data_IF_132944441435
#
_entry.id   IF_132944441435
#
_cell.length_a   1.000
_cell.length_b   1.000
_cell.length_c   1.000
_cell.angle_alpha   90.00
_cell.angle_beta   90.00
_cell.angle_gamma   90.00
#
_symmetry.space_group_name_H-M   'P 1'
#
loop_
_entity.id
_entity.type
_entity.pdbx_description
1 polymer ?
#
# COMPACT_ATOMS: atom_id res chain seq x y z
N UNK A 1 -64.18 -3.11 13.66
CA UNK A 1 -63.31 -3.04 14.91
C UNK A 1 -62.48 -4.22 14.55
N UNK A 2 -61.43 -4.79 14.58
CA UNK A 2 -60.10 -6.13 14.19
C UNK A 2 -59.32 -5.62 13.09
N UNK A 3 -58.64 -4.68 12.86
CA UNK A 3 -57.40 -4.47 13.47
C UNK A 3 -56.47 -5.72 12.53
N UNK A 4 -55.78 -5.00 11.29
CA UNK A 4 -54.57 -6.17 10.68
C UNK A 4 -53.42 -5.67 11.07
N UNK A 5 -52.69 -6.35 11.42
CA UNK A 5 -51.55 -6.85 12.48
C UNK A 5 -50.69 -7.01 11.05
N UNK A 6 -49.88 -6.02 10.54
CA UNK A 6 -48.71 -6.09 9.90
C UNK A 6 -47.70 -6.58 10.66
N UNK A 7 -47.50 -7.75 9.95
CA UNK A 7 -45.58 -8.69 10.53
C UNK A 7 -44.67 -7.76 10.29
N UNK A 8 -44.11 -7.14 10.30
CA UNK A 8 -42.85 -6.88 9.73
C UNK A 8 -42.04 -7.72 10.56
N UNK A 9 -41.75 -8.74 9.27
CA UNK A 9 -40.65 -9.67 9.11
C UNK A 9 -38.96 -8.49 9.54
N UNK A 10 -38.15 -8.83 10.46
CA UNK A 10 -37.27 -8.31 10.53
C UNK A 10 -36.25 -9.82 9.76
N UNK A 11 -36.29 -9.38 8.53
CA UNK A 11 -34.95 -10.23 8.13
C UNK A 11 -33.26 -9.47 8.88
N UNK A 12 -33.12 -10.41 10.09
CA UNK A 12 -31.86 -10.46 10.37
C UNK A 12 -31.00 -10.99 10.07
N UNK A 13 -30.38 -10.48 8.75
CA UNK A 13 -28.99 -11.01 8.38
C UNK A 13 -27.93 -11.76 9.39
N UNK A 14 -28.30 -12.57 9.57
CA UNK A 14 -27.39 -13.34 10.05
C UNK A 14 -25.83 -13.84 9.71
N UNK A 15 -25.48 -12.82 9.57
CA UNK A 15 -24.00 -12.88 9.09
C UNK A 15 -23.58 -14.28 9.93
N UNK A 16 -23.33 -15.04 9.05
CA UNK A 16 -22.26 -16.93 10.12
C UNK A 16 -21.51 -16.27 10.84
N UNK A 17 -21.50 -16.50 12.42
CA UNK A 17 -20.55 -16.27 13.09
C UNK A 17 -19.35 -17.57 12.09
N UNK A 18 -18.24 -16.66 11.65
CA UNK A 18 -17.00 -17.61 10.92
C UNK A 18 -17.06 -18.23 12.44
N UNK A 19 -16.47 -19.25 12.46
CA UNK A 19 -16.28 -20.76 13.13
C UNK A 19 -14.97 -20.27 13.61
N UNK A 20 -14.41 -20.13 15.13
CA UNK A 20 -13.78 -19.95 15.25
C UNK A 20 -12.40 -21.04 14.99
N UNK A 21 -11.50 -21.04 14.27
CA UNK A 21 -10.24 -21.53 13.52
C UNK A 21 -9.56 -20.66 14.61
N UNK A 22 -9.52 -20.99 16.43
CA UNK A 22 -8.52 -19.68 16.84
C UNK A 22 -7.58 -19.44 16.29
N UNK A 23 -7.31 -17.99 16.58
CA UNK A 23 -6.16 -17.56 15.51
C UNK A 23 -4.77 -18.12 16.59
N UNK A 24 -3.34 -18.89 16.16
CA UNK A 24 -2.61 -18.93 16.99
C UNK A 24 -2.24 -18.06 18.11
N UNK A 25 -2.53 -19.06 19.59
CA UNK A 25 -2.16 -17.94 21.05
C UNK A 25 -0.47 -18.49 21.21
N UNK A 26 -0.15 -17.10 22.03
CA UNK A 26 0.95 -17.07 22.64
C UNK A 26 1.20 -16.48 24.03
N UNK A 27 -0.06 -15.99 24.38
CA UNK A 27 0.18 -15.91 25.43
C UNK A 27 -1.10 -16.78 26.41
N UNK A 28 -0.43 -17.05 27.46
CA UNK A 28 -1.96 -17.80 28.57
C UNK A 28 -2.41 -16.50 28.53
N UNK A 29 -3.72 -16.86 29.15
CA UNK A 29 -5.21 -15.68 29.34
C UNK A 29 -4.91 -15.19 30.84
N UNK A 30 -4.03 -15.22 31.40
CA UNK A 30 -3.75 -14.77 32.50
C UNK A 30 -2.80 -13.32 32.06
N UNK A 31 -1.53 -14.28 31.21
CA UNK A 31 -0.46 -12.96 31.11
C UNK A 31 -0.76 -11.99 29.97
N UNK A 32 -2.30 -12.45 29.03
CA UNK A 32 -2.87 -11.29 28.18
C UNK A 32 -3.32 -10.08 29.41
N UNK A 33 -4.36 -10.73 30.13
CA UNK A 33 -4.95 -10.07 30.85
C UNK A 33 -3.94 -9.13 31.89
N UNK A 34 -2.68 -9.54 32.49
CA UNK A 34 -1.98 -8.91 33.32
C UNK A 34 -1.32 -7.69 32.06
N UNK A 35 -0.91 -8.22 30.52
CA UNK A 35 -0.33 -7.18 30.31
C UNK A 35 -1.51 -5.98 29.70
N UNK A 36 -2.69 -6.32 29.47
CA UNK A 36 -4.15 -5.57 29.34
C UNK A 36 -3.60 -4.55 30.96
N UNK A 37 -3.56 -4.95 31.56
CA UNK A 37 -4.09 -4.26 33.43
C UNK A 37 -2.70 -3.54 33.64
N UNK A 38 -1.48 -3.76 33.11
CA UNK A 38 -0.12 -3.19 33.27
C UNK A 38 0.03 -1.98 32.22
N UNK A 39 -0.42 -2.14 31.42
CA UNK A 39 -0.95 -1.09 30.14
C UNK A 39 -1.45 -0.01 30.78
N UNK A 40 -2.78 -0.09 31.02
CA UNK A 40 -3.69 0.76 31.67
C UNK A 40 -2.89 1.17 32.78
N UNK A 41 -2.94 0.70 34.12
CA UNK A 41 -2.29 1.37 34.97
C UNK A 41 -0.98 2.43 34.77
N UNK A 42 0.01 2.14 33.89
CA UNK A 42 0.84 2.98 33.49
C UNK A 42 0.14 4.07 32.71
N UNK A 43 -0.72 4.14 32.00
CA UNK A 43 -1.11 5.11 31.35
C UNK A 43 -1.97 5.80 32.53
N UNK A 44 -2.12 5.64 33.57
CA UNK A 44 -2.72 6.11 34.86
C UNK A 44 -1.20 6.79 35.51
N UNK A 45 0.03 6.48 35.33
CA UNK A 45 0.92 6.56 36.55
C UNK A 45 0.69 5.92 37.95
N UNK A 46 0.04 5.24 37.66
CA UNK A 46 0.32 3.93 38.64
C UNK A 46 1.03 2.68 38.96
N UNK A 47 2.31 3.79 39.35
CA UNK A 47 3.27 2.89 39.34
C UNK A 47 3.88 1.41 39.97
N UNK A 48 3.42 1.76 41.15
CA UNK A 48 3.29 0.73 42.35
C UNK A 48 2.54 -0.75 41.79
N UNK A 49 0.93 -0.48 41.26
CA UNK A 49 0.49 -1.49 41.10
C UNK A 49 0.99 -1.93 39.87
N UNK A 50 1.17 -1.37 39.03
CA UNK A 50 1.76 -1.70 37.59
C UNK A 50 2.98 -2.79 37.90
N UNK A 51 3.92 -2.42 38.99
CA UNK A 51 5.24 -3.01 39.40
C UNK A 51 4.52 -4.33 39.87
N UNK A 52 3.40 -4.32 40.64
CA UNK A 52 3.12 -5.58 41.15
C UNK A 52 2.22 -6.67 40.61
N UNK A 53 1.42 -6.06 39.21
CA UNK A 53 1.24 -6.77 38.35
C UNK A 53 2.16 -7.19 37.07
N UNK A 54 3.34 -6.42 37.02
CA UNK A 54 4.75 -6.86 36.29
C UNK A 54 4.78 -8.08 37.17
N UNK A 55 5.16 -7.81 38.23
CA UNK A 55 5.71 -9.23 39.24
C UNK A 55 5.26 -10.70 38.93
N UNK A 56 3.69 -10.78 38.73
CA UNK A 56 2.72 -11.83 37.88
C UNK A 56 3.17 -12.43 36.69
N UNK A 57 3.65 -11.48 35.97
CA UNK A 57 3.72 -11.82 34.67
C UNK A 57 5.19 -12.85 33.94
N UNK A 58 4.31 -14.46 33.50
CA UNK A 58 5.48 -15.32 33.56
C UNK A 58 5.94 -15.28 31.97
N UNK A 59 5.07 -15.27 30.87
CA UNK A 59 6.09 -14.85 29.81
C UNK A 59 6.19 -13.45 29.92
N UNK A 60 8.12 -12.92 29.59
CA UNK A 60 8.53 -12.11 29.40
C UNK A 60 8.37 -10.54 27.51
N UNK A 61 7.61 -11.50 26.83
CA UNK A 61 7.74 -11.27 25.39
C UNK A 61 6.95 -10.12 25.27
N UNK A 62 6.40 -8.90 25.63
CA UNK A 62 5.73 -8.33 25.76
C UNK A 62 6.80 -6.77 27.04
N UNK A 63 7.68 -7.33 27.59
CA UNK A 63 8.32 -6.26 28.31
C UNK A 63 8.88 -5.14 27.75
N UNK A 64 9.60 -5.12 26.64
CA UNK A 64 10.02 -3.94 25.86
C UNK A 64 8.90 -3.02 25.82
N UNK A 65 7.60 -3.22 25.28
CA UNK A 65 6.87 -2.47 24.85
C UNK A 65 6.27 -2.02 26.62
N UNK A 66 6.00 -2.57 27.89
CA UNK A 66 5.89 -2.44 28.84
C UNK A 66 6.75 -1.41 29.50
N UNK A 67 8.08 -1.82 29.20
CA UNK A 67 9.14 -0.67 29.54
C UNK A 67 8.73 0.40 28.75
N UNK A 68 8.97 0.60 27.61
CA UNK A 68 8.35 1.83 26.64
C UNK A 68 7.70 2.67 26.74
N UNK A 69 6.12 2.30 27.10
CA UNK A 69 5.63 3.20 27.49
C UNK A 69 6.11 3.81 28.76
N UNK A 70 6.40 3.06 29.88
CA UNK A 70 6.87 3.58 31.07
C UNK A 70 7.70 4.89 31.03
N UNK A 71 8.57 4.64 29.96
CA UNK A 71 9.83 5.82 29.62
C UNK A 71 9.61 6.50 28.97
N UNK A 72 7.84 6.66 27.56
CA UNK A 72 7.91 7.53 27.26
C UNK A 72 6.56 8.38 27.86
N UNK A 73 5.99 8.08 28.99
CA UNK A 73 5.25 9.05 29.76
C UNK A 73 4.94 10.01 29.88
N UNK A 74 4.18 11.20 29.37
CA UNK A 74 4.25 12.35 28.87
C UNK A 74 4.86 13.24 30.59
N UNK A 75 3.94 12.47 31.45
CA UNK A 75 4.15 13.77 33.06
C UNK A 75 4.28 13.03 34.04
N UNK A 76 3.80 11.86 34.70
CA UNK A 76 3.99 10.96 35.48
C UNK A 76 5.53 9.62 35.72
N UNK A 77 6.04 9.80 34.80
CA UNK A 77 7.69 9.24 34.91
C UNK A 77 8.80 10.32 34.17
N UNK A 78 9.71 10.17 34.51
CA UNK A 78 11.39 11.18 33.74
C UNK A 78 12.32 10.18 33.36
N UNK A 79 11.99 9.33 32.85
CA UNK A 79 13.25 8.74 31.95
C UNK A 79 14.53 9.19 32.02
N UNK A 80 15.83 8.05 32.55
CA UNK A 80 17.03 8.49 32.71
C UNK A 80 17.81 8.04 32.00
N UNK A 81 18.85 8.78 31.68
CA UNK A 81 19.54 8.73 30.53
C UNK A 81 20.05 6.82 30.35
N UNK A 82 20.49 6.55 31.62
CA UNK A 82 20.54 5.04 31.65
C UNK A 82 19.75 3.57 31.27
N UNK A 83 18.55 4.32 31.61
CA UNK A 83 17.22 3.40 31.82
C UNK A 83 16.77 3.31 29.25
N UNK A 84 17.61 4.35 29.44
CA UNK A 84 16.55 4.63 27.62
C UNK A 84 17.89 4.11 27.35
N UNK A 85 19.10 4.17 27.53
CA UNK A 85 20.30 3.52 26.44
C UNK A 85 20.19 2.02 27.00
N UNK A 86 19.82 1.41 28.32
CA UNK A 86 19.82 -0.04 27.99
C UNK A 86 18.22 -0.60 27.63
N UNK A 87 17.48 0.18 27.74
CA UNK A 87 15.97 -0.30 26.67
C UNK A 87 16.52 -0.37 25.22
N UNK A 88 17.05 0.90 24.66
CA UNK A 88 18.29 0.47 23.22
C UNK A 88 18.85 -0.33 22.70
N UNK A 89 19.33 -0.95 24.55
CA UNK A 89 20.52 -2.49 24.31
C UNK A 89 19.50 -3.64 23.98
N UNK A 90 18.47 -3.59 24.56
CA UNK A 90 17.37 -4.67 24.14
C UNK A 90 16.59 -4.81 22.84
N UNK A 91 16.09 -3.72 22.95
CA UNK A 91 15.02 -3.92 22.22
C UNK A 91 14.90 -2.80 20.77
N UNK A 92 15.95 -2.39 19.94
CA UNK A 92 16.61 -1.62 18.98
C UNK A 92 15.87 -1.98 18.11
N UNK A 93 14.99 -3.27 17.86
CA UNK A 93 14.43 -3.90 17.11
C UNK A 93 13.02 -3.50 17.14
N UNK A 94 12.50 -2.76 17.82
CA UNK A 94 10.81 -2.44 18.00
C UNK A 94 10.18 -1.45 16.94
N UNK A 95 9.69 -1.29 16.25
CA UNK A 95 8.78 -0.31 15.34
C UNK A 95 9.43 1.09 15.76
N UNK A 96 8.96 1.32 16.93
CA UNK A 96 9.01 2.69 17.71
C UNK A 96 10.26 3.32 18.44
N UNK A 97 11.67 2.25 18.24
CA UNK A 97 12.79 2.53 19.47
C UNK A 97 13.42 3.66 18.73
N UNK A 98 12.94 4.41 17.32
CA UNK A 98 12.98 5.85 17.08
C UNK A 98 12.81 6.97 18.15
N UNK A 99 11.82 6.52 18.64
CA UNK A 99 11.04 7.78 19.45
C UNK A 99 11.96 7.44 20.90
N UNK A 100 12.94 6.32 21.44
CA UNK A 100 13.15 6.37 22.56
C UNK A 100 15.08 6.64 22.48
N UNK A 101 15.65 6.69 21.43
CA UNK A 101 16.76 6.80 20.82
C UNK A 101 17.01 8.63 20.28
N UNK A 102 16.15 8.96 20.46
CA UNK A 102 15.97 10.63 19.86
C UNK A 102 15.43 11.38 21.45
N UNK A 103 14.89 10.65 22.55
CA UNK A 103 14.68 10.63 23.65
C UNK A 103 16.39 10.74 24.85
N UNK A 104 16.72 9.40 24.53
CA UNK A 104 18.03 9.29 24.56
C UNK A 104 19.23 10.30 24.51
N UNK A 105 19.48 10.75 23.37
CA UNK A 105 20.60 11.69 22.64
C UNK A 105 19.97 12.97 23.56
N UNK A 106 19.00 13.43 23.51
CA UNK A 106 18.70 14.44 23.94
C UNK A 106 18.77 14.80 25.58
N UNK A 107 18.86 13.61 26.33
CA UNK A 107 19.45 13.31 27.97
C UNK A 107 20.50 12.85 28.25
N UNK A 108 21.61 12.38 27.02
CA UNK A 108 22.94 12.33 27.17
C UNK A 108 23.96 13.26 28.06
N UNK A 109 24.31 12.56 28.83
CA UNK A 109 25.55 13.62 29.37
C UNK A 109 26.58 13.64 28.71
N UNK A 110 27.48 14.81 28.48
CA UNK A 110 28.41 14.86 27.26
C UNK A 110 29.56 13.96 27.74
N UNK A 111 29.79 13.17 28.16
CA UNK A 111 30.93 12.31 28.65
C UNK A 111 30.32 10.59 28.32
N UNK A 112 29.36 10.14 28.20
CA UNK A 112 28.15 9.04 28.39
C UNK A 112 28.39 8.69 26.61
N UNK A 113 29.00 7.31 26.50
CA UNK A 113 28.65 6.88 25.38
C UNK A 113 26.96 6.82 24.68
N UNK A 114 27.00 6.87 23.34
CA UNK A 114 25.61 7.44 23.00
C UNK A 114 24.98 5.65 22.74
N UNK A 115 23.75 5.46 22.99
CA UNK A 115 23.22 4.55 22.62
C UNK A 115 22.57 3.70 21.32
N UNK A 116 22.81 2.47 21.64
CA UNK A 116 22.60 1.61 20.15
C UNK A 116 21.51 2.44 19.29
N UNK A 117 21.94 2.14 17.81
CA UNK A 117 21.01 2.83 16.96
C UNK A 117 19.85 2.06 16.84
N UNK A 118 19.03 2.55 16.55
CA UNK A 118 17.76 1.53 15.77
C UNK A 118 17.83 0.74 14.71
N UNK A 119 17.34 -0.55 14.76
CA UNK A 119 17.45 -1.26 13.32
C UNK A 119 16.43 -0.44 12.96
N UNK A 120 17.41 -0.52 11.41
CA UNK A 120 16.51 0.25 10.17
C UNK A 120 15.61 0.05 9.75
N UNK A 121 13.75 0.22 9.61
CA UNK A 121 12.97 -0.22 9.15
C UNK A 121 13.49 -1.01 7.60
N UNK A 122 12.90 -2.61 7.13
CA UNK A 122 12.82 -2.70 5.63
C UNK A 122 11.62 -2.45 5.07
N UNK A 123 11.85 -2.18 3.62
CA UNK A 123 10.37 -2.12 2.99
C UNK A 123 10.39 -2.88 1.72
N UNK A 124 8.66 -4.01 1.88
CA UNK A 124 8.70 -4.23 0.59
C UNK A 124 8.23 -3.62 -0.38
N UNK A 125 8.70 -3.74 -1.30
CA UNK A 125 8.56 -2.89 -2.57
C UNK A 125 7.30 -3.30 -2.95
N UNK A 126 6.07 -2.68 -3.76
CA UNK A 126 5.27 -2.93 -5.00
C UNK A 126 5.85 -3.32 -6.11
N UNK A 127 5.37 -4.09 -6.69
CA UNK A 127 5.98 -5.17 -7.95
C UNK A 127 5.79 -3.84 -8.94
N UNK A 128 6.97 -3.15 -9.22
CA UNK A 128 7.12 -2.19 -10.54
C UNK A 128 6.40 -2.73 -11.82
N UNK A 129 5.83 -2.05 -12.52
CA UNK A 129 4.80 -2.36 -14.05
C UNK A 129 6.36 -2.62 -14.74
N UNK A 130 6.57 -3.82 -15.54
CA UNK A 130 7.20 -4.52 -16.51
C UNK A 130 7.68 -3.27 -17.89
N UNK A 131 9.40 -3.11 -18.03
CA UNK A 131 9.23 -2.24 -19.19
C UNK A 131 9.62 -2.95 -20.46
N UNK A 132 9.05 -2.22 -21.53
CA UNK A 132 9.43 -2.85 -22.76
C UNK A 132 10.68 -3.89 -23.19
N UNK A 133 11.17 -4.65 -23.30
CA UNK A 133 11.94 -5.33 -23.46
C UNK A 133 13.35 -4.74 -24.04
N UNK A 134 12.81 -3.69 -25.15
CA UNK A 134 13.99 -2.57 -25.78
C UNK A 134 14.20 -1.63 -24.79
N UNK A 135 13.35 -1.40 -23.70
CA UNK A 135 13.56 -0.34 -22.55
C UNK A 135 14.58 -1.20 -21.75
N UNK A 136 14.23 -2.21 -21.74
CA UNK A 136 14.99 -3.24 -20.16
C UNK A 136 16.51 -3.09 -21.01
N UNK A 137 16.77 -3.24 -22.40
CA UNK A 137 17.66 -3.64 -22.60
C UNK A 137 18.33 -1.89 -23.21
N UNK A 138 17.87 -1.12 -23.08
CA UNK A 138 18.46 0.53 -23.00
C UNK A 138 19.12 0.57 -21.38
N UNK A 139 18.19 0.36 -20.34
CA UNK A 139 18.74 0.26 -19.13
C UNK A 139 19.56 -0.54 -18.45
N UNK A 140 19.98 -1.80 -19.43
CA UNK A 140 20.96 -2.52 -18.90
C UNK A 140 22.31 -1.91 -19.29
N UNK A 141 22.37 -1.23 -20.56
CA UNK A 141 23.39 -0.69 -21.37
C UNK A 141 23.88 1.24 -20.75
N UNK A 142 22.97 1.30 -19.87
CA UNK A 142 23.34 2.75 -19.60
C UNK A 142 23.34 2.60 -17.84
N UNK A 143 23.77 3.93 -17.25
CA UNK A 143 23.58 4.12 -15.92
C UNK A 143 22.55 3.96 -14.79
N UNK A 144 21.96 2.54 -14.77
CA UNK A 144 20.72 2.80 -13.76
C UNK A 144 20.70 3.97 -12.53
N UNK A 145 21.53 4.18 -11.40
CA UNK A 145 21.61 4.99 -10.55
C UNK A 145 21.23 6.59 -11.43
N UNK A 146 22.53 6.68 -12.55
CA UNK A 146 22.24 8.04 -12.81
C UNK A 146 20.99 8.90 -13.50
N UNK A 147 20.76 7.00 -14.35
CA UNK A 147 19.18 7.58 -15.33
C UNK A 147 17.97 8.13 -14.18
N UNK A 148 17.90 7.05 -12.92
CA UNK A 148 17.05 7.09 -11.93
C UNK A 148 16.87 8.72 -11.27
N UNK A 149 18.03 9.16 -11.47
CA UNK A 149 18.66 10.45 -10.92
C UNK A 149 17.90 11.78 -11.84
N UNK A 150 18.12 11.14 -13.21
CA UNK A 150 17.56 11.89 -14.11
C UNK A 150 15.72 12.04 -14.23
N UNK A 151 15.79 10.91 -14.69
CA UNK A 151 14.10 10.51 -14.29
C UNK A 151 13.40 11.31 -13.31
N UNK A 152 13.75 11.28 -12.08
CA UNK A 152 13.23 11.25 -10.61
C UNK A 152 13.51 13.23 -10.94
N UNK A 153 14.22 13.52 -11.53
CA UNK A 153 14.04 15.05 -11.88
C UNK A 153 13.33 16.04 -12.88
N UNK A 154 13.26 15.02 -13.53
CA UNK A 154 11.93 15.38 -14.97
C UNK A 154 10.89 14.86 -14.44
N UNK A 155 10.03 14.24 -13.37
CA UNK A 155 9.38 14.24 -13.14
C UNK A 155 8.96 15.12 -12.27
N UNK A 156 9.64 15.54 -11.37
CA UNK A 156 9.65 16.27 -10.30
C UNK A 156 9.59 17.89 -11.13
N UNK A 157 10.29 18.46 -12.24
CA UNK A 157 10.12 19.42 -12.88
C UNK A 157 8.70 19.53 -13.90
N UNK A 158 8.27 18.00 -14.26
CA UNK A 158 7.08 18.21 -14.65
C UNK A 158 6.06 18.36 -13.69
N UNK A 159 6.21 17.90 -12.78
CA UNK A 159 4.92 18.27 -11.41
C UNK A 159 4.99 19.26 -11.23
N UNK A 160 6.07 20.15 -11.56
CA UNK A 160 6.20 21.65 -11.26
C UNK A 160 5.86 22.24 -12.03
N UNK A 161 5.39 22.33 -13.15
CA UNK A 161 4.72 22.90 -13.99
C UNK A 161 6.10 23.36 -15.23
N UNK A 162 7.27 23.11 -14.73
CA UNK A 162 8.60 23.12 -15.61
C UNK A 162 8.61 22.48 -16.94
N UNK A 163 7.65 22.54 -17.60
CA UNK A 163 7.69 21.70 -18.75
C UNK A 163 9.16 21.97 -19.60
N UNK A 164 9.05 23.43 -20.25
CA UNK A 164 9.99 23.76 -20.82
C UNK A 164 11.58 23.40 -20.10
N UNK A 165 12.06 23.69 -18.79
CA UNK A 165 13.14 23.43 -17.79
C UNK A 165 13.45 21.26 -18.13
N UNK A 166 12.71 21.11 -17.90
CA UNK A 166 12.78 19.41 -17.93
C UNK A 166 13.44 18.98 -19.62
N UNK A 167 12.33 19.96 -20.30
CA UNK A 167 13.02 19.08 -21.84
C UNK A 167 14.54 19.05 -22.14
N UNK A 168 14.58 20.94 -21.48
CA UNK A 168 16.18 21.62 -22.06
C UNK A 168 17.41 20.80 -21.06
N UNK A 169 16.67 19.92 -20.44
CA UNK A 169 17.38 19.18 -19.12
C UNK A 169 17.90 18.01 -19.75
N UNK A 170 17.04 16.99 -20.53
CA UNK A 170 16.93 15.84 -21.18
C UNK A 170 17.76 15.66 -22.63
N UNK A 171 17.26 16.74 -23.43
CA UNK A 171 18.32 17.16 -24.38
C UNK A 171 19.27 17.39 -24.11
N UNK A 172 20.27 18.02 -23.17
CA UNK A 172 21.52 17.62 -22.66
C UNK A 172 22.14 16.70 -22.24
N UNK A 173 20.94 15.46 -21.68
CA UNK A 173 21.34 13.96 -21.18
C UNK A 173 21.66 13.29 -22.84
N UNK A 174 20.80 13.79 -23.43
CA UNK A 174 20.98 13.37 -24.78
C UNK A 174 22.02 13.41 -25.97
N UNK A 175 22.40 14.85 -25.93
CA UNK A 175 23.59 14.95 -26.63
C UNK A 175 24.84 15.00 -25.77
N UNK A 176 24.86 14.67 -25.21
CA UNK A 176 26.31 13.82 -24.08
C UNK A 176 26.38 12.06 -24.44
N UNK A 177 25.12 11.45 -24.78
CA UNK A 177 24.85 10.45 -25.18
C UNK A 177 24.35 9.10 -24.06
N UNK A 178 24.55 10.06 -22.71
CA UNK A 178 23.46 9.48 -21.38
C UNK A 178 22.92 8.91 -21.15
N UNK A 179 21.66 9.38 -22.01
CA UNK A 179 20.79 8.20 -22.31
C UNK A 179 20.54 8.19 -23.49
N UNK A 180 19.75 6.96 -24.08
CA UNK A 180 19.21 6.47 -25.12
C UNK A 180 18.14 7.50 -25.89
N UNK A 181 17.64 7.62 -27.44
CA UNK A 181 16.59 7.75 -27.96
C UNK A 181 15.31 7.46 -27.09
N UNK A 182 15.75 5.97 -26.82
CA UNK A 182 13.52 5.79 -26.32
C UNK A 182 13.57 5.86 -24.62
N UNK A 183 15.12 6.47 -23.75
CA UNK A 183 14.63 6.88 -22.42
C UNK A 183 14.35 8.21 -22.72
N UNK A 184 14.47 9.40 -23.56
CA UNK A 184 14.52 10.53 -24.29
C UNK A 184 13.04 10.32 -24.09
N UNK A 185 12.57 9.50 -24.99
CA UNK A 185 11.13 9.82 -25.69
C UNK A 185 10.07 9.28 -24.60
N UNK A 186 10.42 7.99 -23.74
CA UNK A 186 9.75 7.85 -22.18
C UNK A 186 9.69 9.29 -21.25
N UNK A 187 10.77 9.77 -21.17
CA UNK A 187 10.81 11.30 -20.65
C UNK A 187 9.69 12.13 -21.12
N UNK A 188 10.12 12.74 -22.63
CA UNK A 188 8.95 12.74 -22.98
C UNK A 188 7.65 13.00 -22.67
N UNK A 189 7.24 11.71 -22.82
CA UNK A 189 5.73 11.08 -22.50
C UNK A 189 5.06 12.32 -21.31
N UNK A 190 6.02 11.67 -19.88
CA UNK A 190 5.99 12.41 -18.97
C UNK A 190 5.65 14.10 -18.97
N UNK A 191 6.70 14.71 -19.77
CA UNK A 191 6.81 16.22 -20.26
C UNK A 191 5.35 16.61 -21.11
N UNK A 192 4.94 15.65 -21.87
CA UNK A 192 3.57 15.67 -22.63
C UNK A 192 2.06 15.28 -22.09
N UNK A 193 2.03 14.31 -21.09
CA UNK A 193 0.99 14.72 -20.05
C UNK A 193 0.96 15.95 -19.55
N UNK A 194 2.28 16.35 -18.56
CA UNK A 194 2.22 17.62 -17.78
C UNK A 194 1.58 19.21 -18.68
N UNK A 195 2.31 18.35 -19.72
CA UNK A 195 1.66 20.28 -20.96
C UNK A 195 0.35 20.10 -21.03
N UNK A 196 -0.49 18.45 -21.33
CA UNK A 196 -1.82 18.00 -21.37
C UNK A 196 -2.87 18.79 -20.33
N UNK A 197 -2.23 18.69 -19.07
CA UNK A 197 -2.90 18.88 -18.04
C UNK A 197 -2.90 20.17 -17.80
N UNK A 198 -1.88 20.92 -18.26
CA UNK A 198 -1.84 22.26 -18.31
C UNK A 198 -2.95 23.17 -18.87
N UNK A 199 -3.35 22.97 -19.65
CA UNK A 199 -3.88 23.52 -21.03
C UNK A 199 -3.00 23.99 -22.20
N UNK A 200 -1.61 23.06 -22.61
CA UNK A 200 -1.00 23.40 -23.22
C UNK A 200 -0.71 22.60 -24.87
N UNK A 201 -2.23 22.52 -24.98
CA UNK A 201 -2.84 21.80 -25.51
C UNK A 201 -1.72 21.17 -26.91
N UNK A 202 -1.70 22.06 -28.08
CA UNK A 202 -0.94 22.00 -29.22
C UNK A 202 0.45 21.73 -28.96
N UNK A 203 1.92 22.09 -27.95
CA UNK A 203 2.71 21.98 -27.61
C UNK A 203 2.56 20.44 -27.21
N UNK A 204 1.39 20.02 -26.38
CA UNK A 204 1.65 18.05 -25.90
C UNK A 204 1.12 17.26 -26.93
N UNK A 205 0.73 17.87 -27.97
CA UNK A 205 0.20 17.14 -29.27
C UNK A 205 1.41 17.15 -29.90
N UNK A 206 2.20 17.84 -30.12
CA UNK A 206 3.58 17.40 -31.03
C UNK A 206 4.10 16.85 -30.63
N UNK A 207 4.44 17.48 -28.84
CA UNK A 207 5.13 16.12 -28.42
C UNK A 207 4.70 14.97 -28.19
N UNK A 208 3.26 14.22 -27.99
CA UNK A 208 2.92 13.10 -27.61
C UNK A 208 2.91 12.42 -29.06
N UNK A 209 2.24 13.07 -30.34
CA UNK A 209 2.14 12.20 -31.51
C UNK A 209 3.93 11.64 -32.13
N UNK A 210 5.03 12.72 -31.89
CA UNK A 210 6.35 12.33 -32.04
C UNK A 210 6.81 11.21 -31.65
N UNK A 211 6.43 11.04 -30.55
CA UNK A 211 6.84 9.91 -29.59
C UNK A 211 6.08 8.89 -29.32
N UNK A 212 4.51 9.04 -29.73
CA UNK A 212 3.75 7.62 -29.90
C UNK A 212 3.98 7.17 -31.37
N UNK A 213 4.53 8.02 -32.41
CA UNK A 213 5.21 7.38 -33.87
C UNK A 213 6.03 6.46 -34.01
N UNK A 214 7.45 7.03 -32.72
CA UNK A 214 8.50 6.72 -33.06
C UNK A 214 9.01 5.68 -31.80
N UNK A 215 8.46 5.93 -30.97
CA UNK A 215 8.51 4.96 -29.12
C UNK A 215 7.28 4.48 -28.43
N UNK A 216 6.40 4.49 -28.96
CA UNK A 216 5.21 4.35 -28.13
C UNK A 216 5.15 3.27 -27.32
N UNK A 217 5.72 1.98 -28.12
CA UNK A 217 5.53 0.62 -27.04
C UNK A 217 6.59 0.49 -26.32
N UNK A 218 7.92 1.87 -26.00
CA UNK A 218 8.35 1.93 -24.54
C UNK A 218 8.20 2.98 -24.02
N UNK A 219 7.21 4.15 -24.38
CA UNK A 219 6.87 4.98 -23.75
C UNK A 219 5.51 5.05 -24.08
N UNK A 220 4.72 4.29 -23.50
CA UNK A 220 3.04 3.87 -23.76
C UNK A 220 2.19 5.23 -23.11
N UNK A 221 3.09 5.78 -22.39
CA UNK A 221 1.96 7.20 -22.19
C UNK A 221 1.64 8.27 -23.11
N UNK A 222 2.80 8.36 -24.10
CA UNK A 222 2.28 9.09 -25.22
C UNK A 222 1.15 8.81 -25.64
N UNK A 223 0.83 7.62 -26.39
CA UNK A 223 -0.20 7.15 -26.72
C UNK A 223 -0.85 7.49 -26.06
N UNK A 224 -1.36 7.19 -24.67
CA UNK A 224 -2.33 8.09 -23.86
C UNK A 224 -3.35 9.29 -24.08
N UNK A 225 -1.44 10.04 -23.25
CA UNK A 225 -1.93 11.53 -23.77
C UNK A 225 -2.14 12.10 -25.61
N UNK A 226 -1.69 11.43 -26.39
CA UNK A 226 -1.93 11.76 -27.73
C UNK A 226 -3.57 11.07 -28.22
N UNK A 227 -3.71 9.94 -27.22
CA UNK A 227 -5.80 9.35 -27.31
C UNK A 227 -6.47 10.22 -26.74
N UNK A 228 -6.40 10.94 -25.80
CA UNK A 228 -6.87 12.10 -24.87
C UNK A 228 -7.07 13.24 -25.59
N UNK A 229 -5.85 13.87 -26.21
CA UNK A 229 -5.98 14.40 -27.45
C UNK A 229 -7.30 14.64 -28.28
N UNK A 230 -6.59 13.53 -28.76
CA UNK A 230 -7.55 13.43 -30.19
C UNK A 230 -9.09 13.17 -29.90
N UNK A 231 -9.11 12.41 -29.08
CA UNK A 231 -10.85 12.71 -28.50
C UNK A 231 -11.24 14.05 -28.43
N UNK A 232 -10.51 14.51 -27.24
CA UNK A 232 -10.81 16.19 -27.23
C UNK A 232 -11.38 17.28 -28.28
N UNK A 233 -10.34 16.70 -29.40
CA UNK A 233 -10.56 17.42 -30.80
C UNK A 233 -11.36 17.20 -31.44
N UNK A 234 -12.37 15.62 -31.22
CA UNK A 234 -13.33 14.58 -31.96
C UNK A 234 -12.83 14.23 -33.12
N UNK A 235 -11.28 13.91 -33.12
CA UNK A 235 -10.65 13.06 -34.05
C UNK A 235 -10.63 11.79 -33.48
N UNK A 236 -12.25 11.18 -33.44
CA UNK A 236 -12.72 10.16 -32.63
C UNK A 236 -11.54 8.73 -33.20
N UNK A 237 -11.45 8.97 -34.56
CA UNK A 237 -10.52 7.71 -35.09
C UNK A 237 -9.05 7.61 -34.64
N UNK A 238 -8.62 8.63 -34.71
CA UNK A 238 -7.16 8.73 -34.45
C UNK A 238 -7.22 8.35 -32.83
N UNK A 239 -8.28 8.96 -31.88
CA UNK A 239 -7.85 8.15 -30.85
C UNK A 239 -8.32 6.87 -30.47
N UNK A 240 -8.93 5.99 -30.61
CA UNK A 240 -9.23 4.79 -30.85
C UNK A 240 -7.75 4.26 -31.04
N UNK A 241 -7.20 4.64 -32.84
CA UNK A 241 -6.17 4.09 -32.68
C UNK A 241 -5.12 4.28 -32.05
N UNK A 242 -4.63 5.23 -31.35
CA UNK A 242 -3.78 5.45 -30.01
C UNK A 242 -4.50 4.63 -28.72
N UNK A 243 -5.13 4.76 -28.53
CA UNK A 243 -5.82 3.68 -27.36
C UNK A 243 -6.05 2.51 -27.87
N UNK A 244 -6.12 2.09 -28.58
CA UNK A 244 -5.83 0.56 -28.79
C UNK A 244 -4.25 -0.02 -28.98
N UNK A 245 -3.78 1.10 -29.86
CA UNK A 245 -1.95 0.91 -29.60
C UNK A 245 -1.53 0.84 -28.38
N UNK A 246 -1.60 1.57 -27.44
CA UNK A 246 -1.61 1.69 -25.91
C UNK A 246 -1.82 0.24 -24.97
N UNK A 247 -3.39 -0.42 -25.52
CA UNK A 247 -3.58 -1.09 -24.85
C UNK A 247 -2.71 -2.61 -25.44
N UNK A 248 -2.76 -2.60 -26.64
CA UNK A 248 -1.37 -4.02 -27.21
C UNK A 248 -0.63 -4.18 -26.38
N UNK A 249 -0.08 -3.24 -26.11
CA UNK A 249 1.79 -3.06 -25.29
C UNK A 249 1.45 -4.02 -23.95
N UNK A 250 1.96 -4.95 -23.75
CA UNK A 250 1.75 -6.06 -22.65
C UNK A 250 2.77 -5.67 -21.13
N UNK A 251 3.78 -4.88 -21.53
CA UNK A 251 4.91 -4.32 -20.76
C UNK A 251 4.73 -3.23 -20.41
N UNK A 252 3.49 -2.51 -19.69
CA UNK A 252 3.11 -1.26 -18.33
C UNK A 252 2.18 -1.94 -17.52
N UNK A 253 1.83 -0.80 -17.02
CA UNK A 253 0.71 -0.86 -15.56
C UNK A 253 -0.58 -1.60 -16.69
N UNK A 254 -1.21 -2.20 -15.19
CA UNK A 254 -2.29 -3.01 -15.44
C UNK A 254 -3.41 -2.00 -15.23
N UNK A 255 -3.17 -0.55 -14.72
CA UNK A 255 -4.30 -0.23 -15.13
C UNK A 255 -4.71 0.61 -15.91
N UNK A 256 -3.27 1.81 -16.40
CA UNK A 256 -3.17 2.13 -17.48
C UNK A 256 -3.49 0.98 -18.70
N UNK A 257 -2.83 0.05 -18.90
CA UNK A 257 -3.21 -0.78 -19.85
C UNK A 257 -5.02 -1.35 -20.21
N UNK A 258 -6.00 -1.36 -18.65
CA UNK A 258 -7.17 -1.16 -18.75
C UNK A 258 -8.13 -0.53 -18.66
N UNK A 259 -7.33 0.78 -18.47
CA UNK A 259 -8.06 1.99 -19.20
C UNK A 259 -7.93 2.60 -20.39
N UNK A 260 -6.52 2.32 -21.27
CA UNK A 260 -6.31 2.22 -22.58
C UNK A 260 -7.48 0.99 -23.45
N UNK A 261 -7.77 -0.01 -23.04
CA UNK A 261 -8.64 -1.33 -23.81
C UNK A 261 -9.90 -0.68 -23.76
N UNK A 262 -10.47 0.04 -22.47
CA UNK A 262 -11.81 0.07 -21.94
C UNK A 262 -11.74 1.32 -23.20
N UNK A 263 -11.30 2.61 -23.77
CA UNK A 263 -11.29 3.76 -24.11
C UNK A 263 -10.77 3.43 -25.35
N UNK A 264 -9.95 2.58 -26.04
CA UNK A 264 -10.12 1.73 -27.40
C UNK A 264 -11.71 1.66 -27.78
N UNK A 265 -12.40 0.76 -26.61
CA UNK A 265 -13.07 0.55 -27.21
C UNK A 265 -14.68 1.45 -27.48
N UNK A 266 -14.58 2.26 -26.09
CA UNK A 266 -15.62 3.23 -26.45
C UNK A 266 -15.32 4.50 -27.55
N UNK A 267 -14.18 5.11 -28.07
CA UNK A 267 -13.72 5.26 -29.18
C UNK A 267 -14.27 4.77 -30.62
N UNK A 268 -14.07 3.57 -30.50
CA UNK A 268 -14.43 2.53 -31.70
C UNK A 268 -16.10 2.62 -31.71
N UNK A 269 -16.86 2.63 -30.44
CA UNK A 269 -18.34 2.97 -30.77
C UNK A 269 -17.96 4.30 -31.02
N UNK A 270 -17.92 5.23 -30.75
CA UNK A 270 -18.22 6.49 -31.10
C UNK A 270 -17.55 6.86 -33.00
N UNK A 271 -16.86 5.73 -33.06
CA UNK A 271 -16.23 5.83 -34.57
C UNK A 271 -17.23 5.60 -35.26
N UNK A 272 -18.37 4.62 -34.98
CA UNK A 272 -19.32 4.02 -35.86
C UNK A 272 -18.69 2.55 -36.25
N UNK A 273 -17.77 2.17 -35.79
CA UNK A 273 -16.46 0.58 -35.75
C UNK A 273 -17.15 -0.28 -34.94
N UNK A 274 -18.26 -1.04 -34.48
CA UNK A 274 -18.54 -1.62 -33.51
C UNK A 274 -17.88 -3.29 -33.51
N UNK A 275 -17.50 -3.69 -34.62
CA UNK A 275 -16.46 -4.80 -34.85
C UNK A 275 -14.86 -4.71 -34.09
N UNK A 276 -14.81 -3.35 -33.36
CA UNK A 276 -13.32 -3.05 -33.51
C UNK A 276 -13.51 -2.60 -31.54
N UNK A 277 -14.91 -3.23 -31.06
CA UNK A 277 -15.35 -2.75 -29.45
C UNK A 277 -14.83 -3.88 -28.73
N UNK A 278 -14.80 -5.09 -29.16
CA UNK A 278 -14.34 -6.22 -28.78
C UNK A 278 -12.73 -6.43 -27.71
N UNK A 279 -12.17 -6.47 -28.99
CA UNK A 279 -10.69 -6.42 -28.38
C UNK A 279 -9.97 -5.61 -27.17
N UNK A 280 -10.68 -4.01 -27.29
CA UNK A 280 -10.88 -3.46 -26.13
C UNK A 280 -11.35 -3.56 -24.45
N UNK A 281 -12.36 -4.20 -25.19
CA UNK A 281 -13.10 -4.88 -23.70
C UNK A 281 -12.81 -6.06 -23.13
N UNK A 282 -12.15 -6.95 -23.54
CA UNK A 282 -11.56 -8.03 -23.57
C UNK A 282 -10.34 -8.08 -22.46
N UNK A 283 -8.94 -6.74 -23.63
CA UNK A 283 -7.58 -6.57 -22.83
C UNK A 283 -8.64 -5.70 -21.42
N UNK A 284 -9.39 -4.68 -21.64
CA UNK A 284 -9.47 -4.46 -19.95
C UNK A 284 -10.09 -5.42 -19.06
N UNK A 285 -10.31 -6.09 -19.47
CA UNK A 285 -11.56 -7.28 -18.47
C UNK A 285 -10.29 -7.91 -18.26
N UNK A 286 -9.50 -8.56 -18.64
CA UNK A 286 -8.55 -9.43 -18.09
C UNK A 286 -7.83 -8.56 -16.86
N UNK A 287 -7.93 -7.35 -16.79
CA UNK A 287 -7.51 -6.75 -15.54
C UNK A 287 -8.45 -5.87 -14.37
N UNK A 288 -9.05 -7.54 -13.54
CA UNK A 288 -10.37 -7.25 -12.75
C UNK A 288 -10.33 -6.58 -11.93
N UNK A 289 -8.87 -5.93 -11.03
CA UNK A 289 -8.60 -4.97 -10.02
C UNK A 289 -8.58 -3.60 -10.31
N UNK A 290 -8.89 -3.34 -11.87
CA UNK A 290 -8.76 -2.10 -11.83
C UNK A 290 -9.87 -1.11 -12.28
N UNK A 291 -10.13 -0.31 -11.65
CA UNK A 291 -11.96 0.06 -12.24
C UNK A 291 -12.06 0.34 -13.65
N UNK A 292 -11.00 0.20 -14.41
CA UNK A 292 -11.55 0.43 -16.47
C UNK A 292 -11.99 -1.52 -16.94
N UNK A 293 -11.08 -2.08 -15.83
CA UNK A 293 -11.27 -3.43 -15.85
C UNK A 293 -12.40 -4.02 -15.54
N UNK A 294 -13.33 -3.51 -13.96
CA UNK A 294 -14.60 -3.53 -13.50
C UNK A 294 -15.85 -3.14 -14.61
N UNK A 295 -15.69 -2.10 -15.31
CA UNK A 295 -16.54 -1.39 -16.30
C UNK A 295 -16.47 -2.21 -17.52
N UNK A 296 -15.22 -2.64 -18.17
CA UNK A 296 -15.34 -3.63 -19.20
C UNK A 296 -16.27 -4.88 -18.76
N UNK A 297 -15.89 -5.72 -17.38
CA UNK A 297 -16.29 -6.88 -17.10
C UNK A 297 -18.09 -6.83 -17.07
N UNK A 298 -17.94 -5.50 -17.13
CA UNK A 298 -20.09 -5.13 -16.63
C UNK A 298 -20.34 -4.92 -17.85
N UNK A 299 -19.53 -4.21 -18.99
CA UNK A 299 -19.86 -4.39 -20.58
C UNK A 299 -20.21 -5.39 -21.11
N UNK A 300 -19.36 -6.20 -20.87
CA UNK A 300 -18.95 -7.67 -21.23
C UNK A 300 -20.39 -8.60 -20.63
N UNK A 301 -20.91 -8.44 -19.48
CA UNK A 301 -22.46 -8.91 -18.94
C UNK A 301 -21.16 -10.23 -17.98
N UNK A 302 -20.00 -9.87 -17.49
CA UNK A 302 -18.96 -10.73 -16.68
C UNK A 302 -19.15 -10.16 -15.31
N UNK A 303 -18.79 -10.97 -14.39
CA UNK A 303 -18.06 -10.20 -12.93
C UNK A 303 -16.85 -11.75 -12.89
N UNK A 304 -15.96 -11.08 -12.36
CA UNK A 304 -14.61 -11.67 -11.60
C UNK A 304 -15.15 -11.99 -9.99
N UNK A 305 -14.80 -13.45 -10.06
CA UNK A 305 -14.59 -14.41 -9.33
C UNK A 305 -13.17 -13.81 -8.41
N UNK A 306 -13.16 -13.10 -7.27
CA UNK A 306 -12.61 -12.38 -6.77
C UNK A 306 -12.11 -14.00 -5.32
N UNK A 307 -11.00 -14.27 -5.19
CA UNK A 307 -10.68 -15.00 -4.17
C UNK A 307 -10.68 -14.00 -2.80
N UNK A 308 -11.71 -14.48 -1.59
CA UNK A 308 -11.79 -13.56 -0.61
C UNK A 308 -11.53 -14.76 0.62
N UNK A 309 -10.76 -15.76 0.11
CA UNK A 309 -10.51 -16.82 1.51
C UNK A 309 -9.34 -16.83 0.98
N UNK A 310 -8.58 -16.72 2.90
CA UNK A 310 -7.42 -17.14 3.49
C UNK A 310 -7.31 -18.55 3.26
N UNK A 311 -6.01 -19.46 3.70
CA UNK A 311 -5.85 -20.75 4.59
C UNK A 311 -6.12 -20.25 5.58
N UNK A 312 -6.21 -21.25 6.56
CA UNK A 312 -6.21 -21.14 7.74
C UNK A 312 -4.71 -21.29 7.99
N UNK A 313 -4.25 -20.54 9.41
CA UNK A 313 -3.07 -21.08 10.06
C UNK A 313 -2.97 -21.58 11.22
N UNK A 314 -2.70 -23.05 10.41
CA UNK A 314 -2.41 -24.53 11.99
C UNK A 314 -1.02 -23.80 12.22
N UNK A 315 -1.51 -24.67 13.56
CA UNK A 315 0.51 -24.59 14.31
C UNK A 315 1.50 -24.86 13.78
N UNK A 316 1.78 -26.02 13.38
CA UNK A 316 2.93 -25.62 12.25
C UNK A 316 3.15 -24.83 11.12
N UNK A 317 2.18 -24.17 10.40
CA UNK A 317 2.24 -22.92 10.04
C UNK A 317 2.90 -21.63 11.06
N UNK A 318 2.42 -21.70 12.30
CA UNK A 318 2.74 -20.36 13.12
C UNK A 318 4.27 -20.88 13.82
N UNK A 319 4.69 -22.03 13.87
CA UNK A 319 5.77 -22.64 13.99
C UNK A 319 6.98 -21.90 12.93
N UNK A 320 7.19 -22.49 11.98
CA UNK A 320 7.55 -22.11 11.12
C UNK A 320 7.38 -20.75 11.01
N UNK A 321 7.13 -19.98 11.19
CA UNK A 321 6.46 -18.21 11.13
C UNK A 321 7.07 -17.92 11.99
N UNK A 322 7.14 -17.63 13.39
CA UNK A 322 7.70 -17.58 14.44
C UNK A 322 8.96 -18.18 14.73
N UNK A 323 9.62 -19.22 13.80
CA UNK A 323 11.26 -19.67 13.81
C UNK A 323 11.87 -18.69 13.06
N UNK A 324 10.83 -18.24 11.80
CA UNK A 324 11.30 -17.28 10.54
C UNK A 324 12.37 -15.54 11.06
N UNK A 325 11.12 -15.24 11.82
CA UNK A 325 11.09 -14.19 12.12
C UNK A 325 10.56 -14.15 14.21
N UNK A 326 11.07 -13.89 14.75
CA UNK A 326 10.62 -13.74 16.31
C UNK A 326 9.80 -12.86 16.70
N UNK A 327 9.56 -12.02 15.93
CA UNK A 327 8.83 -10.69 16.02
C UNK A 327 7.65 -10.77 16.19
N UNK A 328 6.83 -12.07 15.08
CA UNK A 328 5.47 -12.75 15.18
C UNK A 328 5.02 -12.96 16.48
N UNK A 329 6.12 -13.98 17.77
CA UNK A 329 5.29 -13.96 17.98
C UNK A 329 4.91 -12.76 19.09
N UNK A 330 5.88 -11.73 19.32
CA UNK A 330 5.33 -10.45 20.15
C UNK A 330 4.61 -9.50 19.51
N UNK A 331 4.26 -9.41 18.05
CA UNK A 331 3.10 -8.87 17.66
C UNK A 331 1.44 -9.67 17.81
N UNK A 332 1.74 -10.94 18.07
CA UNK A 332 0.70 -11.59 18.70
C UNK A 332 0.30 -11.52 19.78
N UNK A 333 1.32 -11.69 20.76
CA UNK A 333 1.26 -11.33 21.91
C UNK A 333 0.42 -9.96 22.51
N UNK A 334 0.94 -8.83 21.28
CA UNK A 334 0.51 -7.66 21.63
C UNK A 334 -1.25 -7.61 21.28
N UNK A 335 -1.53 -8.60 20.35
CA UNK A 335 -3.05 -8.15 19.66
C UNK A 335 -4.16 -8.98 20.79
N UNK A 336 -3.40 -10.14 21.83
CA UNK A 336 -3.86 -10.94 22.80
C UNK A 336 -4.12 -9.68 23.86
N UNK A 337 -2.97 -8.86 24.10
CA UNK A 337 -3.34 -8.42 25.24
C UNK A 337 -4.25 -6.83 25.11
N UNK A 338 -5.00 -7.01 23.32
CA UNK A 338 -5.59 -5.95 23.36
C UNK A 338 -4.91 -4.42 22.45
N UNK A 339 -3.49 -4.76 22.33
CA UNK A 339 -2.66 -3.64 21.57
C UNK A 339 -2.75 -3.97 20.07
N UNK A 340 -3.76 -3.76 19.31
CA UNK A 340 -4.34 -4.22 18.04
C UNK A 340 -3.20 -3.32 17.01
N UNK A 341 -3.29 -2.18 17.05
CA UNK A 341 -2.46 -1.10 16.40
C UNK A 341 -0.87 -1.40 16.82
N UNK A 342 -0.29 -1.62 17.70
CA UNK A 342 1.06 -1.88 18.03
C UNK A 342 1.38 -3.29 17.47
N UNK A 343 0.72 -4.19 17.55
CA UNK A 343 0.46 -5.85 16.98
C UNK A 343 0.71 -5.52 15.25
N UNK A 344 -0.32 -4.72 14.71
CA UNK A 344 -0.61 -4.50 12.99
C UNK A 344 0.76 -3.28 12.79
N UNK A 345 1.69 -2.67 13.75
CA UNK A 345 2.60 -1.99 13.36
C UNK A 345 4.02 -3.28 13.21
N UNK A 346 3.68 -4.62 14.00
CA UNK A 346 4.64 -5.02 13.94
C UNK A 346 4.75 -5.75 12.96
N UNK A 347 3.69 -6.04 12.36
CA UNK A 347 3.56 -7.21 11.14
C UNK A 347 3.76 -6.29 10.25
N UNK A 348 3.46 -5.08 10.14
CA UNK A 348 3.96 -4.01 8.70
C UNK A 348 5.64 -3.57 8.89
N UNK A 349 6.40 -4.22 9.81
CA UNK A 349 7.32 -4.01 10.09
C UNK A 349 8.32 -5.94 9.66
N UNK A 350 7.59 -6.78 9.83
CA UNK A 350 7.65 -7.91 9.81
C UNK A 350 7.62 -8.86 7.97
N UNK A 351 6.49 -7.62 7.45
CA UNK A 351 6.13 -7.78 5.93
C UNK A 351 7.75 -7.06 4.93
N UNK A 352 8.47 -6.42 5.52
CA UNK A 352 9.78 -5.98 4.71
C UNK A 352 10.68 -7.02 5.28
N UNK A 353 10.57 -7.64 6.11
CA UNK A 353 11.85 -8.29 6.59
C UNK A 353 11.83 -10.00 6.12
N UNK A 354 10.28 -10.30 6.24
CA UNK A 354 10.03 -12.16 6.16
C UNK A 354 10.81 -12.31 4.58
N UNK A 355 11.29 -13.70 4.62
CA UNK A 355 11.06 -14.63 3.11
C UNK A 355 9.50 -14.33 2.61
N UNK A 356 10.03 -14.29 0.86
CA UNK A 356 8.62 -14.24 0.37
C UNK A 356 8.15 -15.89 0.05
N UNK A 357 8.66 -16.95 0.40
CA UNK A 357 7.87 -18.65 0.44
C UNK A 357 7.10 -17.91 1.97
N UNK A 358 7.01 -17.29 2.86
CA UNK A 358 6.28 -16.96 4.31
C UNK A 358 4.54 -16.37 3.68
N UNK A 359 4.80 -15.46 2.65
CA UNK A 359 3.58 -14.14 2.65
C UNK A 359 2.37 -15.15 2.75
N UNK A 360 2.02 -16.21 2.06
CA UNK A 360 0.88 -16.89 2.34
C UNK A 360 0.45 -17.29 3.80
N UNK A 361 1.13 -17.80 4.42
CA UNK A 361 0.94 -17.87 5.75
C UNK A 361 0.84 -17.20 6.34
N UNK A 362 1.93 -16.05 6.09
CA UNK A 362 2.01 -14.33 6.60
C UNK A 362 0.36 -13.61 6.77
N UNK A 363 0.01 -13.92 5.90
CA UNK A 363 -1.31 -12.89 5.19
C UNK A 363 -2.35 -13.79 6.00
N UNK A 364 -2.80 -15.05 5.78
CA UNK A 364 -3.56 -15.71 6.64
C UNK A 364 -3.54 -15.39 8.26
N UNK A 365 -1.76 -15.16 8.53
CA UNK A 365 -2.05 -14.60 10.39
C UNK A 365 -2.43 -13.57 10.40
N UNK A 366 -2.44 -12.20 9.66
CA UNK A 366 -2.75 -11.07 9.38
C UNK A 366 -4.07 -11.34 9.21
N UNK A 367 -4.88 -11.86 8.39
CA UNK A 367 -6.21 -12.47 8.63
C UNK A 367 -7.07 -12.52 9.49
N UNK A 368 -6.19 -13.56 9.94
CA UNK A 368 -6.81 -14.64 11.73
C UNK A 368 -6.72 -13.58 12.63
N UNK A 369 -5.79 -12.59 12.65
CA UNK A 369 -6.07 -11.15 13.74
C UNK A 369 -6.74 -10.17 14.12
N UNK A 370 -7.00 -9.97 12.16
CA UNK A 370 -7.87 -8.59 12.40
C UNK A 370 -6.98 -7.50 11.67
N UNK A 371 -6.04 -7.63 11.31
CA UNK A 371 -4.62 -6.65 10.96
C UNK A 371 -4.95 -6.20 9.41
N UNK A 372 -5.82 -5.27 9.43
CA UNK A 372 -5.81 -4.86 7.65
C UNK A 372 -4.99 -4.36 7.53
N UNK A 373 -4.05 -2.96 7.76
CA UNK A 373 -3.15 -2.26 7.72
C UNK A 373 -1.67 -3.35 7.05
N UNK A 374 -1.51 -3.93 8.13
CA UNK A 374 -0.44 -5.18 7.55
C UNK A 374 -1.06 -6.26 6.70
N UNK A 375 -2.51 -6.73 6.75
CA UNK A 375 -2.77 -7.54 5.15
C UNK A 375 -2.62 -7.14 3.87
N UNK A 376 -2.95 -5.44 3.69
CA UNK A 376 -2.97 -4.47 2.28
C UNK A 376 -1.56 -4.57 2.48
N UNK A 377 -0.69 -4.42 3.30
CA UNK A 377 0.81 -3.69 2.64
C UNK A 377 1.51 -4.71 2.29
N UNK A 378 1.33 -6.17 2.76
CA UNK A 378 1.65 -7.58 2.31
C UNK A 378 1.30 -7.63 0.69
N UNK A 379 0.18 -7.90 0.70
CA UNK A 379 -0.67 -8.28 -0.45
C UNK A 379 -0.35 -7.21 -1.71
N UNK A 380 -0.17 -5.70 -1.35
CA UNK A 380 0.36 -5.20 -2.42
C UNK A 380 1.79 -5.36 -3.43
N UNK A 381 2.25 -6.23 -2.16
CA UNK A 381 3.88 -6.71 -3.20
C UNK A 381 3.55 -7.61 -4.01
N UNK A 382 2.27 -8.25 -3.66
CA UNK A 382 2.26 -9.70 -4.28
C UNK A 382 1.12 -9.76 -5.63
N UNK A 383 1.22 -10.88 -6.59
CA UNK A 383 0.19 -11.03 -7.65
C UNK A 383 -0.29 -12.32 -7.31
N UNK A 384 -1.73 -12.63 -7.81
CA UNK A 384 -2.51 -13.94 -7.92
C UNK A 384 -3.28 -13.75 -6.88
N UNK A 385 -4.55 -14.79 -7.19
CA UNK A 385 -5.39 -15.36 -6.66
C UNK A 385 -5.16 -15.38 -5.07
N UNK A 386 -4.14 -16.04 -4.59
CA UNK A 386 -4.13 -16.27 -3.38
C UNK A 386 -3.85 -14.59 -2.53
N UNK A 387 -3.42 -13.26 -2.93
CA UNK A 387 -3.58 -12.91 -1.83
C UNK A 387 -3.99 -11.57 -2.29
N UNK A 388 -5.67 -11.62 -3.17
CA UNK A 388 -6.71 -10.84 -3.25
C UNK A 388 -7.66 -10.59 -2.05
N UNK A 389 -7.76 -11.39 -0.93
CA UNK A 389 -8.14 -11.05 0.23
C UNK A 389 -7.59 -9.72 0.92
N UNK A 390 -6.14 -9.98 1.26
CA UNK A 390 -5.42 -9.20 1.63
C UNK A 390 -5.69 -7.72 0.99
N UNK A 391 -5.37 -7.80 -0.50
CA UNK A 391 -6.06 -6.23 -0.93
C UNK A 391 -7.21 -5.11 -0.70
N UNK A 392 -8.15 -5.91 -0.04
CA UNK A 392 -9.21 -4.99 0.29
C UNK A 392 -9.87 -6.08 2.00
N UNK A 393 -9.05 -6.14 2.65
CA UNK A 393 -8.95 -6.28 4.30
C UNK A 393 -10.61 -5.73 4.89
N UNK A 394 -11.32 -6.19 5.63
CA UNK A 394 -12.39 -5.92 6.24
C UNK A 394 -12.39 -5.46 7.97
N UNK A 395 -12.04 -3.97 8.06
CA UNK A 395 -11.91 -3.71 9.57
C UNK A 395 -12.95 -4.07 10.55
N UNK A 396 -12.58 -4.36 11.99
CA UNK A 396 -13.98 -4.87 12.71
C UNK A 396 -14.26 -3.71 13.03
N UNK A 397 -14.37 -1.99 12.47
CA UNK A 397 -14.71 -0.96 13.10
C UNK A 397 -16.07 -1.00 12.73
N UNK A 398 -16.61 -0.28 13.32
CA UNK A 398 -17.59 -0.06 13.20
C UNK A 398 -18.58 1.64 13.84
N UNK A 399 -18.73 2.48 12.94
CA UNK A 399 -19.39 3.45 14.06
C UNK A 399 -20.44 3.72 15.37
N UNK A 400 -19.99 4.70 15.79
CA UNK A 400 -20.39 3.70 17.41
C UNK A 400 -22.48 3.96 17.69
N UNK A 401 -22.96 4.88 16.19
CA UNK A 401 -24.38 5.04 15.89
C UNK A 401 -24.68 3.52 14.70
N UNK A 402 -23.65 3.04 14.57
CA UNK A 402 -23.83 2.24 13.44
C UNK A 402 -23.58 2.90 11.79
N UNK A 403 -24.06 2.71 11.18
CA UNK A 403 -23.11 2.93 9.33
C UNK A 403 -24.55 3.92 8.57
N UNK A 404 -24.06 5.49 8.40
CA UNK A 404 -25.10 5.98 7.97
C UNK A 404 -24.83 5.70 6.33
N UNK A 405 -23.54 5.46 5.53
CA UNK A 405 -23.28 5.13 4.55
C UNK A 405 -23.12 4.15 3.93
N UNK A 406 -22.85 3.40 2.97
CA UNK A 406 -22.73 2.27 2.34
C UNK A 406 -21.36 1.72 3.42
N UNK A 407 -21.12 0.64 3.82
CA UNK A 407 -19.85 0.22 4.39
C UNK A 407 -19.12 -0.13 3.28
N UNK A 408 -19.09 -0.38 2.23
CA UNK A 408 -18.39 -0.69 1.20
C UNK A 408 -17.94 0.81 0.69
N UNK A 409 -18.31 1.95 0.38
CA UNK A 409 -18.23 3.22 0.21
C UNK A 409 -16.71 3.75 0.95
N UNK A 410 -17.14 3.83 2.42
CA UNK A 410 -16.44 4.04 3.79
C UNK A 410 -14.84 3.38 3.80
N UNK A 411 -15.14 1.71 3.86
CA UNK A 411 -13.95 1.33 3.77
C UNK A 411 -13.15 1.57 2.20
N UNK A 412 -13.40 1.91 1.58
CA UNK A 412 -12.61 1.91 0.22
C UNK A 412 -11.97 4.09 0.13
N UNK A 413 -12.73 4.27 0.86
CA UNK A 413 -12.20 5.57 1.09
C UNK A 413 -11.16 5.39 2.37
N UNK A 414 -11.25 4.36 3.41
CA UNK A 414 -10.49 4.31 4.38
C UNK A 414 -8.76 4.10 3.99
N UNK A 415 -9.24 2.72 3.00
CA UNK A 415 -8.16 1.99 2.15
C UNK A 415 -7.50 3.32 1.08
N UNK A 416 -7.83 4.23 0.36
CA UNK A 416 -7.27 4.94 -0.19
C UNK A 416 -6.57 6.02 0.72
N UNK A 417 -7.26 6.74 1.14
CA UNK A 417 -6.83 7.97 2.30
C UNK A 417 -5.80 7.27 3.33
N UNK A 418 -5.55 6.24 3.63
CA UNK A 418 -4.59 6.02 4.84
C UNK A 418 -3.99 4.79 5.01
N UNK A 419 -4.64 3.76 4.04
CA UNK A 419 -4.52 2.15 3.87
C UNK A 419 -5.03 1.60 5.57
N UNK A 420 -5.47 2.15 5.60
CA UNK A 420 -6.38 1.82 7.17
C UNK A 420 -5.13 1.50 8.76
N UNK A 421 -4.28 2.62 8.11
CA UNK A 421 -3.49 3.16 9.16
C UNK A 421 -3.54 4.39 10.26
N UNK A 422 -3.91 3.93 11.22
CA UNK A 422 -4.36 4.69 12.42
C UNK A 422 -3.18 6.53 12.65
N UNK A 423 -2.11 5.89 12.47
CA UNK A 423 -0.98 6.74 12.62
C UNK A 423 -0.94 7.94 11.43
N UNK A 424 -1.78 7.95 10.12
CA UNK A 424 -1.60 8.08 8.73
C UNK A 424 -1.38 10.03 9.09
N UNK A 425 -0.23 10.55 8.80
CA UNK A 425 -0.03 12.13 8.73
C UNK A 425 0.10 12.21 6.88
N UNK A 426 -0.48 13.22 6.29
CA UNK A 426 -0.30 13.87 5.12
C UNK A 426 0.57 15.00 5.38
N UNK A 427 1.16 15.20 4.25
CA UNK A 427 2.21 16.36 4.25
C UNK A 427 1.70 17.58 4.26
N UNK A 428 0.15 17.60 4.47
CA UNK A 428 -0.43 18.89 4.43
C UNK A 428 -1.26 18.86 5.83
N UNK A 429 -1.17 18.16 6.68
CA UNK A 429 -1.71 17.72 7.89
C UNK A 429 -3.03 16.81 7.96
N UNK A 430 -3.76 16.45 7.12
CA UNK A 430 -4.86 15.45 7.14
C UNK A 430 -4.13 14.44 7.95
N UNK A 431 -4.79 13.65 9.09
CA UNK A 431 -5.01 12.53 9.72
C UNK A 431 -5.61 11.45 9.89
N UNK A 432 -5.46 10.44 9.98
CA UNK A 432 -6.15 9.15 9.74
C UNK A 432 -5.50 8.04 10.35
#
# INVERSE_FOLDING_TARGET
>A
MRLIVLAVALFALAFPAAAEDAAPRVLSPDDAALYAEILELQADGRWREADAAIARVSDPVLMGYVKMERLLHPTAYRARYEELREWMAYYADHPEADKIYSLALKRRPKAASPPLAPVRRKWRSELSPPLHPDLERDYARTSRPRLTQIEGRVRHLAGKEQASLALKEIDGHLKRGVITERQYDRMRSWIAASLYYQGYQARARDLADAVAGRSGDSAVLAYWISGLIHYRENDIAAAHERFLAMARVKEQDDALRAAAGFWAARSALAAGRPEQVAEGLEIAAAYPLTFYGQLALAQLGRRYDFNWETAPVGPEAFARLTAAEPAIRRAVALVEAGRVNEGDLEFRWINGRIDDRHAADLLALEHALGLPAAQLDLALSFGGRAFEAGLFPLPAYEPENGFTADPALLYALMRQESKFKIEATSRVGARG
#
